data_IF_991546985471
#
_entry.id   IF_991546985471
#
_cell.length_a   1.000
_cell.length_b   1.000
_cell.length_c   1.000
_cell.angle_alpha   90.00
_cell.angle_beta   90.00
_cell.angle_gamma   90.00
#
_symmetry.space_group_name_H-M   'P 1'
#
loop_
_entity.id
_entity.type
_entity.pdbx_description
1 polymer ?
#
# COMPACT_ATOMS: atom_id res chain seq x y z
N UNK A 1 -7.40 -6.82 25.37
CA UNK A 1 -8.66 -5.68 24.94
C UNK A 1 -8.12 -5.54 23.25
N UNK A 2 -8.98 -5.79 22.62
CA UNK A 2 -9.37 -5.67 20.79
C UNK A 2 -9.14 -3.92 20.76
N UNK A 3 -7.62 -3.41 20.19
CA UNK A 3 -7.98 -2.09 19.73
C UNK A 3 -9.02 -2.25 18.40
N UNK A 4 -9.83 -1.51 18.72
CA UNK A 4 -10.79 -0.94 17.26
C UNK A 4 -9.41 0.02 16.77
N UNK A 5 -9.53 -0.37 15.61
CA UNK A 5 -9.03 0.87 15.08
C UNK A 5 -10.61 1.97 14.49
N UNK A 6 -10.75 3.19 15.24
CA UNK A 6 -12.04 3.99 15.00
C UNK A 6 -12.00 4.44 13.68
N UNK A 7 -13.11 5.19 13.67
CA UNK A 7 -13.53 5.58 12.03
C UNK A 7 -12.82 6.69 11.79
N UNK A 8 -12.20 7.40 12.73
CA UNK A 8 -10.74 8.53 12.42
C UNK A 8 -9.52 7.77 11.77
N UNK A 9 -9.13 6.28 11.78
CA UNK A 9 -7.65 6.10 11.11
C UNK A 9 -8.12 5.46 9.62
N UNK A 10 -9.17 5.62 9.04
CA UNK A 10 -9.27 5.68 7.56
C UNK A 10 -9.50 6.75 7.25
N UNK A 11 -10.05 7.73 7.40
CA UNK A 11 -10.19 9.27 6.84
C UNK A 11 -8.68 9.68 6.68
N UNK A 12 -7.89 9.50 7.83
CA UNK A 12 -6.46 10.11 8.08
C UNK A 12 -5.46 9.12 7.30
N UNK A 13 -6.03 7.82 6.68
CA UNK A 13 -5.37 6.85 5.74
C UNK A 13 -5.67 7.67 4.47
N UNK A 14 -3.62 7.69 4.09
CA UNK A 14 -4.15 8.01 2.42
C UNK A 14 -3.87 6.22 1.77
N UNK A 15 -2.93 5.53 1.78
CA UNK A 15 -3.07 4.17 1.42
C UNK A 15 -2.56 3.28 2.15
N UNK A 16 -2.72 2.23 2.06
CA UNK A 16 -2.24 1.07 2.68
C UNK A 16 -2.13 0.19 1.43
N UNK A 17 -0.59 -0.24 1.70
CA UNK A 17 -0.03 -1.46 0.71
C UNK A 17 0.54 -2.59 1.38
N UNK A 18 -0.32 -3.70 0.48
CA UNK A 18 0.31 -4.80 0.74
C UNK A 18 1.12 -5.65 0.10
N UNK A 19 2.47 -5.51 0.24
CA UNK A 19 2.95 -6.53 -0.84
C UNK A 19 3.65 -7.60 -0.03
N UNK A 20 2.97 -8.83 -1.07
CA UNK A 20 3.39 -10.07 -0.87
C UNK A 20 4.21 -10.80 -1.88
N UNK A 21 5.40 -11.68 -1.29
CA UNK A 21 6.16 -12.15 -2.56
C UNK A 21 7.66 -12.00 -1.98
N UNK A 22 8.43 -12.71 -3.46
CA UNK A 22 9.77 -12.41 -3.28
C UNK A 22 10.61 -14.14 -2.94
N UNK A 23 11.89 -13.90 -2.47
CA UNK A 23 12.65 -15.70 -2.64
C UNK A 23 11.95 -16.40 -1.15
N UNK A 24 11.44 -15.28 -0.43
CA UNK A 24 11.61 -15.71 1.54
C UNK A 24 9.99 -16.00 1.47
N UNK A 25 8.85 -15.78 0.47
CA UNK A 25 7.48 -15.09 0.20
C UNK A 25 7.15 -14.50 1.45
N UNK A 26 7.84 -13.54 2.40
CA UNK A 26 7.36 -12.52 3.25
C UNK A 26 6.20 -11.51 2.63
N UNK A 27 5.65 -11.40 3.62
CA UNK A 27 4.38 -10.20 3.58
C UNK A 27 4.83 -8.98 4.24
N UNK A 28 4.61 -7.69 3.41
CA UNK A 28 4.70 -6.84 4.01
C UNK A 28 4.05 -5.92 3.98
N UNK A 29 3.22 -4.71 4.77
CA UNK A 29 2.24 -3.96 5.20
C UNK A 29 2.48 -2.71 5.21
N UNK A 30 2.96 -1.97 4.36
CA UNK A 30 2.89 -0.40 4.58
C UNK A 30 1.70 0.49 4.48
N UNK A 31 1.56 1.08 5.55
CA UNK A 31 0.33 2.11 5.98
C UNK A 31 0.67 3.06 5.97
N UNK A 32 0.19 4.22 5.27
CA UNK A 32 0.26 5.79 5.31
C UNK A 32 -0.73 6.99 5.23
N UNK A 33 -0.58 7.80 5.65
CA UNK A 33 -1.48 8.81 6.50
C UNK A 33 -1.09 9.92 5.40
N UNK A 34 -2.52 10.33 5.24
CA UNK A 34 -2.39 11.81 4.41
C UNK A 34 -1.36 13.03 5.13
N UNK A 35 -0.89 13.23 6.73
CA UNK A 35 -0.16 13.91 6.98
C UNK A 35 1.85 13.10 6.10
N UNK A 36 1.74 11.84 5.78
CA UNK A 36 2.67 11.43 5.30
C UNK A 36 3.31 11.04 6.63
N UNK A 37 2.88 10.10 7.69
CA UNK A 37 3.61 9.13 8.52
C UNK A 37 3.05 8.21 8.21
N UNK A 38 3.85 7.39 8.04
CA UNK A 38 3.88 5.83 7.68
C UNK A 38 4.43 4.87 8.99
N UNK A 39 3.49 3.27 8.94
CA UNK A 39 3.71 2.56 9.46
C UNK A 39 4.03 1.10 8.42
N UNK A 40 5.46 0.63 8.73
CA UNK A 40 5.63 -0.59 8.31
C UNK A 40 5.20 -1.69 8.61
N UNK A 41 4.37 -3.05 8.76
CA UNK A 41 3.94 -4.20 9.31
C UNK A 41 4.70 -4.95 8.95
N UNK A 42 5.12 -6.20 9.19
CA UNK A 42 5.21 -7.43 8.91
C UNK A 42 4.23 -8.52 8.88
N UNK A 43 4.34 -9.56 7.82
CA UNK A 43 3.28 -10.47 7.71
C UNK A 43 2.35 -11.03 8.71
N UNK A 44 2.74 -11.05 10.44
CA UNK A 44 2.17 -11.07 11.21
C UNK A 44 1.61 -9.73 12.07
N UNK A 45 1.52 -9.06 11.32
CA UNK A 45 0.57 -7.31 10.99
C UNK A 45 1.79 -6.64 12.43
N UNK A 46 3.12 -6.99 12.98
CA UNK A 46 3.83 -6.34 13.65
C UNK A 46 4.28 -5.14 13.39
N UNK A 47 4.28 -3.94 14.45
CA UNK A 47 4.58 -2.42 13.58
C UNK A 47 6.45 -3.28 13.40
N UNK A 48 7.26 -3.18 12.36
CA UNK A 48 8.79 -2.80 12.47
C UNK A 48 9.16 -2.36 11.72
N UNK A 49 8.30 -0.80 11.93
CA UNK A 49 9.35 0.51 11.33
C UNK A 49 8.16 1.18 11.19
N UNK A 50 8.52 2.62 11.56
CA UNK A 50 7.63 3.66 11.58
C UNK A 50 8.63 5.11 10.91
N UNK A 51 8.10 5.68 10.21
CA UNK A 51 8.47 7.19 10.15
C UNK A 51 7.33 8.42 9.79
N UNK A 52 8.12 8.89 8.77
CA UNK A 52 7.41 10.18 8.70
C UNK A 52 7.96 10.72 6.77
N UNK A 53 7.23 10.35 6.23
CA UNK A 53 7.32 11.07 4.52
C UNK A 53 7.55 12.64 4.20
N UNK A 54 8.32 13.35 3.45
CA UNK A 54 8.85 15.04 3.68
C UNK A 54 7.59 15.15 2.70
N UNK A 55 6.64 16.42 3.32
CA UNK A 55 5.37 16.77 2.61
C UNK A 55 5.48 16.79 0.67
N UNK A 56 6.94 16.98 0.08
CA UNK A 56 6.68 17.18 -1.20
C UNK A 56 6.77 15.53 -1.58
N UNK A 57 7.31 14.63 -1.04
CA UNK A 57 6.29 12.91 -1.59
C UNK A 57 5.23 13.00 -1.29
N UNK A 58 4.68 13.48 -0.37
CA UNK A 58 3.09 13.19 0.43
C UNK A 58 2.20 13.74 -0.71
N UNK A 59 2.67 14.80 -1.06
CA UNK A 59 1.95 15.10 -2.57
C UNK A 59 2.26 14.63 -3.84
N UNK A 60 3.23 14.11 -4.30
CA UNK A 60 3.67 12.91 -5.10
C UNK A 60 3.07 12.29 -4.82
N UNK A 61 2.92 11.09 -3.97
CA UNK A 61 1.81 10.33 -3.48
C UNK A 61 0.49 10.40 -3.53
N UNK A 62 0.03 11.36 -3.28
CA UNK A 62 -1.50 12.04 -3.48
C UNK A 62 -1.54 12.20 -5.31
N UNK A 63 -0.92 13.01 -5.89
CA UNK A 63 -1.08 12.98 -7.71
C UNK A 63 -0.95 11.63 -8.05
N UNK A 64 0.04 10.74 -7.53
CA UNK A 64 0.11 9.86 -8.30
C UNK A 64 -1.03 8.69 -7.76
N UNK A 65 -1.71 8.82 -6.53
CA UNK A 65 -2.95 8.04 -6.60
C UNK A 65 -4.44 8.44 -7.09
N UNK A 66 -4.15 9.33 -7.49
CA UNK A 66 -5.53 10.07 -8.42
C UNK A 66 -5.18 9.66 -9.92
N UNK A 67 -3.70 9.91 -10.23
CA UNK A 67 -3.39 9.45 -11.28
C UNK A 67 -3.84 7.77 -11.41
N UNK A 68 -3.61 6.91 -10.49
CA UNK A 68 -4.19 6.05 -10.71
C UNK A 68 -5.31 5.63 -10.89
N UNK A 69 -6.64 6.49 -10.59
CA UNK A 69 -7.73 6.10 -10.65
C UNK A 69 -8.49 4.95 -9.90
N UNK A 70 -7.95 4.76 -8.60
CA UNK A 70 -8.54 4.20 -7.83
C UNK A 70 -10.38 3.44 -8.49
N UNK A 71 -10.41 4.78 -8.26
CA UNK A 71 -12.11 4.54 -8.21
C UNK A 71 -12.75 3.91 -9.52
N UNK A 72 -12.02 3.88 -10.62
CA UNK A 72 -12.22 3.77 -12.15
C UNK A 72 -11.49 2.42 -12.55
N UNK A 73 -10.38 2.18 -11.64
CA UNK A 73 -9.94 0.60 -11.48
C UNK A 73 -10.39 -0.33 -11.11
N UNK A 74 -10.50 -1.89 -11.95
CA UNK A 74 -11.27 -3.51 -11.59
C UNK A 74 -10.89 -3.27 -10.08
N UNK A 75 -12.16 -3.67 -9.55
CA UNK A 75 -11.62 -3.83 -7.92
C UNK A 75 -11.28 -5.47 -7.89
N UNK A 76 -10.70 -5.86 -7.06
CA UNK A 76 -10.01 -7.15 -7.19
C UNK A 76 -11.84 -7.66 -6.45
N UNK A 77 -12.36 -8.52 -7.63
CA UNK A 77 -12.98 -9.95 -6.57
C UNK A 77 -12.52 -10.46 -5.37
N UNK A 78 -12.47 -10.51 -3.64
CA UNK A 78 -11.81 -11.32 -2.74
C UNK A 78 -12.42 -12.78 -3.51
N UNK A 79 -10.54 -13.03 -3.97
CA UNK A 79 -10.69 -14.09 -4.26
C UNK A 79 -9.75 -14.39 -5.63
N UNK A 80 -8.42 -14.93 -5.07
CA UNK A 80 -7.37 -15.90 -5.78
C UNK A 80 -6.73 -15.45 -7.31
N UNK A 81 -6.20 -14.22 -7.44
CA UNK A 81 -4.97 -14.33 -8.60
C UNK A 81 -3.88 -15.16 -7.58
N UNK A 82 -3.56 -16.23 -8.12
CA UNK A 82 -2.35 -16.87 -7.82
C UNK A 82 -1.31 -16.04 -8.62
N UNK A 83 -0.45 -15.99 -8.05
CA UNK A 83 0.90 -14.79 -8.58
C UNK A 83 1.71 -15.55 -8.77
N UNK A 84 2.10 -16.12 -10.26
CA UNK A 84 3.07 -16.70 -9.88
C UNK A 84 4.44 -16.49 -10.38
N UNK A 85 5.47 -15.97 -9.79
CA UNK A 85 6.88 -16.61 -9.53
C UNK A 85 7.40 -14.72 -9.42
N UNK A 86 6.79 -14.01 -8.32
CA UNK A 86 6.84 -12.50 -8.26
C UNK A 86 6.65 -11.75 -7.50
N UNK A 87 6.33 -10.16 -7.24
CA UNK A 87 5.68 -9.36 -6.00
C UNK A 87 4.12 -8.90 -6.67
N UNK A 88 3.30 -9.51 -5.53
CA UNK A 88 2.30 -8.80 -5.57
C UNK A 88 1.78 -7.42 -4.73
N UNK A 89 1.19 -6.91 -5.14
CA UNK A 89 0.64 -5.29 -4.45
C UNK A 89 -0.81 -5.36 -4.04
N UNK A 90 -1.13 -5.17 -3.16
CA UNK A 90 -3.11 -4.72 -2.69
C UNK A 90 -2.40 -3.54 -2.63
N UNK A 91 -3.07 -2.49 -2.84
CA UNK A 91 -3.85 -1.33 -2.66
C UNK A 91 -4.73 -0.81 -2.08
N UNK A 92 -4.82 -0.59 -1.19
CA UNK A 92 -6.32 0.00 -0.38
C UNK A 92 -6.01 1.51 -0.25
N UNK A 93 -7.41 2.28 -0.85
CA UNK A 93 -7.02 3.70 -0.62
C UNK A 93 -8.76 4.20 -0.83
N UNK A 94 -8.93 4.81 0.14
CA UNK A 94 -10.49 5.26 0.27
C UNK A 94 -11.87 4.00 0.22
N UNK A 95 -11.99 2.97 0.78
CA UNK A 95 -12.56 2.12 0.47
C UNK A 95 -12.49 1.18 -0.42
N UNK A 96 -11.12 1.49 -1.40
CA UNK A 96 -11.29 0.75 -2.94
C UNK A 96 -9.81 -0.14 -2.74
N UNK A 97 -10.01 -1.20 -2.55
CA UNK A 97 -9.21 -2.18 -2.90
C UNK A 97 -8.87 -2.96 -4.24
N UNK A 98 -7.16 -2.48 -4.71
CA UNK A 98 -7.12 -3.20 -6.13
C UNK A 98 -5.79 -3.65 -5.71
N UNK A 99 -5.54 -4.76 -6.28
CA UNK A 99 -4.70 -5.74 -6.41
C UNK A 99 -3.66 -5.99 -8.23
N UNK A 100 -2.15 -5.74 -8.25
CA UNK A 100 -1.89 -6.45 -9.01
C UNK A 100 -0.49 -6.15 -8.93
N UNK A 101 0.20 -7.29 -9.86
CA UNK A 101 1.35 -7.86 -10.46
C UNK A 101 2.20 -7.02 -10.59
N UNK A 102 3.70 -6.81 -9.69
CA UNK A 102 5.14 -6.08 -10.67
C UNK A 102 4.63 -5.57 -11.83
N UNK A 103 4.70 -6.61 -12.77
CA UNK A 103 4.75 -6.74 -14.03
C UNK A 103 3.22 -6.14 -14.59
N UNK A 104 2.27 -6.05 -13.82
CA UNK A 104 1.00 -5.24 -14.39
C UNK A 104 0.53 -4.09 -13.55
N UNK A 105 1.63 -3.61 -13.20
CA UNK A 105 1.41 -2.30 -12.54
C UNK A 105 1.01 -0.92 -13.58
N UNK A 106 0.11 -0.40 -13.69
CA UNK A 106 -0.11 1.39 -14.57
C UNK A 106 0.67 1.79 -13.98
N UNK A 107 1.48 2.84 -14.91
CA UNK A 107 2.05 4.04 -14.56
C UNK A 107 1.79 4.73 -13.35
N UNK A 108 0.60 4.96 -12.77
CA UNK A 108 -0.62 5.46 -11.66
C UNK A 108 0.38 4.52 -10.66
N UNK A 109 -0.02 3.09 -10.51
CA UNK A 109 0.84 2.40 -9.27
C UNK A 109 2.07 2.28 -9.32
N UNK A 110 2.97 2.26 -10.40
CA UNK A 110 4.01 2.13 -10.15
C UNK A 110 4.88 3.32 -9.82
N UNK A 111 4.14 4.88 -10.04
CA UNK A 111 4.22 6.24 -9.01
C UNK A 111 3.84 5.77 -8.26
N UNK A 112 2.87 5.49 -7.02
CA UNK A 112 2.51 5.30 -6.04
C UNK A 112 3.56 4.91 -5.54
N UNK A 113 4.40 3.46 -6.21
CA UNK A 113 5.12 2.79 -5.18
C UNK A 113 6.61 3.31 -5.50
N UNK A 114 6.87 4.05 -5.69
CA UNK A 114 8.56 5.14 -5.84
C UNK A 114 8.15 5.92 -5.00
N UNK A 115 6.87 6.66 -4.24
CA UNK A 115 6.57 7.89 -3.67
C UNK A 115 6.35 7.01 -2.29
N UNK A 116 6.75 5.99 -2.65
CA UNK A 116 6.12 5.06 -1.14
C UNK A 116 7.59 5.10 -0.45
N UNK A 117 8.12 4.76 0.91
CA UNK A 117 9.33 4.16 1.38
C UNK A 117 9.40 2.46 0.90
N UNK A 118 10.40 2.45 0.86
CA UNK A 118 10.88 0.74 0.91
C UNK A 118 10.23 -0.24 1.66
N UNK A 119 9.67 -1.32 1.44
CA UNK A 119 8.80 -2.77 1.92
C UNK A 119 10.26 -3.04 3.06
N UNK A 120 11.27 -2.91 2.86
CA UNK A 120 12.07 -3.55 3.79
C UNK A 120 13.02 -2.53 4.64
N UNK A 121 13.89 -2.37 5.37
CA UNK A 121 15.04 -2.21 5.61
C UNK A 121 16.49 -2.51 4.66
N UNK A 122 16.75 -1.55 4.27
CA UNK A 122 18.09 -2.00 3.58
C UNK A 122 19.30 -1.91 3.98
#
# INVERSE_FOLDING_TARGET
MPVSPGPSSALERLVTVTRTGGLAGRTSTLLVKGDGSWTRLDGQARPVGTGKLPADRVEKLRAALRQADFAHLPRIPKGGATIFDGFAYAFVHGGYEVAAEQGSLTAGLQGVLDALPPFEAG
#
